data_IF_220132702379
#
_entry.id   IF_220132702379
#
_cell.length_a   1.000
_cell.length_b   1.000
_cell.length_c   1.000
_cell.angle_alpha   90.00
_cell.angle_beta   90.00
_cell.angle_gamma   90.00
#
_symmetry.space_group_name_H-M   'P 1'
#
loop_
_entity.id
_entity.type
_entity.pdbx_description
1 polymer ?
#
# COMPACT_ATOMS: atom_id res chain seq x y z
N UNK A 1 27.09 -13.16 -14.57
CA UNK A 1 25.95 -12.43 -13.37
C UNK A 1 26.30 -11.38 -13.06
N UNK A 2 25.65 -10.53 -13.09
CA UNK A 2 25.77 -9.04 -12.88
C UNK A 2 25.30 -8.49 -11.74
N UNK A 3 25.71 -7.98 -10.71
CA UNK A 3 25.61 -7.32 -9.12
C UNK A 3 25.09 -6.29 -9.15
N UNK A 4 24.03 -6.07 -10.54
CA UNK A 4 23.21 -4.77 -10.39
C UNK A 4 21.93 -4.24 -10.41
N UNK A 5 21.05 -5.29 -10.15
CA UNK A 5 19.97 -5.28 -10.53
C UNK A 5 18.92 -5.63 -9.93
N UNK A 6 19.09 -4.06 -8.62
CA UNK A 6 18.49 -3.21 -7.59
C UNK A 6 17.25 -2.52 -7.58
N UNK A 7 17.47 -2.39 -9.31
CA UNK A 7 15.87 -1.55 -9.96
C UNK A 7 14.63 -2.35 -9.45
N UNK A 8 13.78 -1.80 -8.64
CA UNK A 8 12.40 -1.97 -8.68
C UNK A 8 11.78 -1.98 -9.82
N UNK A 9 11.40 -3.31 -10.39
CA UNK A 9 9.95 -3.52 -11.32
C UNK A 9 9.31 -2.24 -11.60
N UNK A 10 9.22 -1.69 -12.87
CA UNK A 10 8.59 -0.09 -12.98
C UNK A 10 7.35 -0.91 -12.72
N UNK A 11 5.85 0.35 -12.06
CA UNK A 11 4.93 0.30 -12.06
C UNK A 11 4.20 0.71 -12.76
N UNK A 12 2.69 0.31 -13.71
CA UNK A 12 1.95 1.10 -14.12
C UNK A 12 0.91 2.24 -13.47
N UNK A 13 0.47 2.90 -14.36
CA UNK A 13 0.05 4.41 -14.24
C UNK A 13 -0.94 3.69 -13.37
N UNK A 14 -2.02 2.59 -13.99
CA UNK A 14 -2.86 1.80 -13.49
C UNK A 14 -3.16 1.19 -12.05
N UNK A 15 -1.32 0.46 -11.93
CA UNK A 15 -1.72 0.24 -10.54
C UNK A 15 -1.46 1.14 -9.39
N UNK A 16 -0.30 2.09 -9.83
CA UNK A 16 -0.51 3.41 -8.90
C UNK A 16 -1.99 3.85 -8.71
N UNK A 17 -2.90 3.82 -9.74
CA UNK A 17 -4.30 4.46 -9.03
C UNK A 17 -5.00 4.12 -8.01
N UNK A 18 -5.11 2.54 -8.17
CA UNK A 18 -5.69 1.78 -7.84
C UNK A 18 -4.89 1.95 -6.41
N UNK A 19 -3.75 1.34 -5.81
CA UNK A 19 -3.30 1.56 -5.05
C UNK A 19 -3.49 2.92 -4.04
N UNK A 20 -3.71 3.88 -4.56
CA UNK A 20 -4.05 5.15 -4.03
C UNK A 20 -5.66 5.39 -3.76
N UNK A 21 -6.09 5.09 -4.70
CA UNK A 21 -7.82 4.54 -4.12
C UNK A 21 -8.00 4.21 -3.09
N UNK A 22 -7.36 2.66 -2.97
CA UNK A 22 -7.20 1.87 -2.01
C UNK A 22 -7.52 2.63 -0.49
N UNK A 23 -6.31 2.81 -0.56
CA UNK A 23 -5.38 3.46 0.41
C UNK A 23 -6.55 4.50 1.40
N UNK A 24 -6.42 5.52 0.09
CA UNK A 24 -8.06 6.53 0.67
C UNK A 24 -9.00 5.81 1.81
N UNK A 25 -9.40 5.23 0.75
CA UNK A 25 -10.74 4.15 0.95
C UNK A 25 -10.82 3.47 2.39
N UNK A 26 -9.46 3.12 2.35
CA UNK A 26 -8.96 2.40 3.90
C UNK A 26 -8.59 3.20 4.98
N UNK A 27 -8.32 4.30 4.62
CA UNK A 27 -8.24 5.03 5.84
C UNK A 27 -9.60 6.18 5.83
N UNK A 28 -10.10 6.54 5.08
CA UNK A 28 -11.81 6.68 5.36
C UNK A 28 -12.49 5.88 6.13
N UNK A 29 -12.41 4.78 6.19
CA UNK A 29 -12.92 3.16 6.87
C UNK A 29 -12.40 3.36 8.25
N UNK A 30 -11.41 3.20 8.27
CA UNK A 30 -10.41 3.37 9.51
C UNK A 30 -10.22 4.26 11.14
N UNK A 31 -9.83 5.47 9.94
CA UNK A 31 -10.06 6.56 10.87
C UNK A 31 -11.35 6.90 12.00
N UNK A 32 -12.76 6.42 11.04
CA UNK A 32 -14.19 6.44 12.28
C UNK A 32 -13.72 5.18 13.14
N UNK A 33 -13.58 4.33 12.55
CA UNK A 33 -13.65 2.81 13.14
C UNK A 33 -12.83 3.27 14.44
N UNK A 34 -11.67 3.26 14.49
CA UNK A 34 -10.57 3.90 15.66
C UNK A 34 -11.68 4.56 16.92
N UNK A 35 -12.37 5.55 16.70
CA UNK A 35 -13.32 5.70 17.77
C UNK A 35 -14.51 4.83 18.28
N UNK A 36 -14.48 3.46 17.90
CA UNK A 36 -15.52 2.67 18.19
C UNK A 36 -14.97 1.38 19.94
N UNK A 37 -14.01 2.27 19.71
CA UNK A 37 -12.97 1.16 21.24
C UNK A 37 -12.36 -0.13 20.60
N UNK A 38 -12.40 -0.93 21.84
CA UNK A 38 -11.45 -1.96 21.35
C UNK A 38 -11.90 -3.27 20.64
N UNK A 39 -13.59 -3.27 20.33
CA UNK A 39 -14.06 -4.19 18.89
C UNK A 39 -14.01 -3.65 17.56
N UNK A 40 -13.98 -2.18 17.57
CA UNK A 40 -13.33 -1.40 16.33
C UNK A 40 -12.31 -2.19 15.75
N UNK A 41 -11.24 -1.76 17.00
CA UNK A 41 -9.77 -2.22 16.83
C UNK A 41 -9.40 -3.79 16.14
N UNK A 42 -10.19 -4.78 16.70
CA UNK A 42 -10.09 -5.98 16.14
C UNK A 42 -10.41 -6.14 14.54
N UNK A 43 -11.71 -5.30 14.32
CA UNK A 43 -11.92 -5.55 13.13
C UNK A 43 -10.96 -4.91 11.77
N UNK A 44 -10.61 -3.60 12.71
CA UNK A 44 -8.98 -2.92 12.19
C UNK A 44 -8.26 -4.17 11.67
N UNK A 45 -7.87 -4.78 12.33
CA UNK A 45 -6.26 -5.48 12.37
C UNK A 45 -6.57 -6.24 11.32
N UNK A 46 -7.84 -6.94 10.78
CA UNK A 46 -8.14 -8.23 9.83
C UNK A 46 -8.30 -6.85 8.57
N UNK A 47 -8.54 -5.74 8.51
CA UNK A 47 -8.63 -4.97 7.33
C UNK A 47 -6.77 -4.50 7.06
N UNK A 48 -6.19 -4.43 8.06
CA UNK A 48 -4.95 -3.74 8.07
C UNK A 48 -4.40 -4.72 7.14
N UNK A 49 -4.43 -6.09 8.03
CA UNK A 49 -3.72 -7.31 7.22
C UNK A 49 -3.89 -7.35 5.34
N UNK A 50 -5.43 -7.43 5.34
CA UNK A 50 -5.75 -7.32 3.93
C UNK A 50 -5.33 -6.41 3.19
N UNK A 51 -5.55 -4.84 3.66
CA UNK A 51 -4.34 -3.78 3.26
C UNK A 51 -3.07 -3.62 2.52
N UNK A 52 -2.06 -4.54 3.44
CA UNK A 52 -0.97 -4.83 3.24
C UNK A 52 -0.56 -5.89 1.60
N UNK A 53 -1.81 -6.93 2.24
CA UNK A 53 -1.11 -7.52 1.23
C UNK A 53 -1.76 -7.55 -0.32
N UNK A 54 -2.86 -6.64 -0.03
CA UNK A 54 -3.19 -5.98 -1.48
C UNK A 54 -2.08 -4.78 -1.90
N UNK A 55 -1.87 -4.19 -1.40
CA UNK A 55 -0.78 -2.79 -1.74
C UNK A 55 0.38 -3.94 -2.35
N UNK A 56 0.90 -4.68 -1.33
CA UNK A 56 2.09 -5.27 -1.85
C UNK A 56 1.90 -6.38 -3.25
N UNK A 57 0.88 -6.81 -3.46
CA UNK A 57 0.18 -7.16 -4.45
C UNK A 57 0.90 -6.09 -5.79
N UNK A 58 -0.04 -4.74 -5.76
CA UNK A 58 0.02 -3.78 -6.77
C UNK A 58 1.14 -3.41 -6.64
N UNK A 59 1.93 -2.96 -5.74
CA UNK A 59 2.99 -1.96 -5.57
C UNK A 59 4.76 -2.54 -5.44
N UNK A 60 4.21 -3.79 -5.01
CA UNK A 60 5.56 -4.92 -4.60
C UNK A 60 5.79 -5.06 -3.01
N UNK A 61 6.55 -5.57 -2.65
CA UNK A 61 7.54 -5.26 -1.13
C UNK A 61 7.53 -4.01 -0.84
N UNK A 62 7.24 -3.41 0.58
CA UNK A 62 7.68 -2.06 0.79
C UNK A 62 7.41 -2.02 2.58
N UNK A 63 8.96 -1.96 2.82
CA UNK A 63 8.40 -1.79 4.28
C UNK A 63 7.87 -0.65 4.84
N UNK A 64 7.78 0.22 4.24
CA UNK A 64 6.38 0.84 4.61
C UNK A 64 5.11 0.35 4.91
N UNK A 65 5.04 -0.67 4.14
CA UNK A 65 3.28 -1.25 4.98
C UNK A 65 3.79 -1.70 5.86
N UNK A 66 4.78 -2.60 6.32
CA UNK A 66 5.07 -3.02 7.44
C UNK A 66 4.58 -2.06 9.19
N UNK A 67 4.94 -0.87 9.29
CA UNK A 67 4.42 -0.10 10.20
C UNK A 67 2.88 -0.61 10.57
N UNK A 68 2.28 -0.32 9.58
CA UNK A 68 0.85 -0.01 10.00
C UNK A 68 0.53 -1.04 11.41
N UNK A 69 0.87 -2.42 10.44
CA UNK A 69 0.40 -3.84 11.12
C UNK A 69 1.35 -3.47 12.46
N UNK A 70 2.62 -3.21 12.79
CA UNK A 70 3.74 -3.51 13.69
C UNK A 70 3.41 -2.18 14.86
N UNK A 71 2.48 -0.63 14.47
CA UNK A 71 2.18 0.76 15.41
C UNK A 71 0.70 0.09 15.66
N UNK A 72 0.05 -0.91 15.32
CA UNK A 72 -1.23 -1.16 16.01
C UNK A 72 -0.88 -1.80 17.33
N UNK A 73 0.15 -2.33 17.32
CA UNK A 73 0.71 -3.05 18.76
C UNK A 73 1.08 -1.93 20.51
N UNK A 74 1.28 -0.72 19.71
CA UNK A 74 1.26 0.56 20.63
C UNK A 74 0.33 1.59 20.36
N UNK A 75 -0.45 1.83 21.17
CA UNK A 75 -1.25 3.07 21.34
C UNK A 75 -0.95 4.19 21.31
N UNK A 76 -1.23 5.35 20.83
CA UNK A 76 -0.71 6.89 20.41
C UNK A 76 0.15 6.74 19.66
N UNK A 77 0.70 6.17 18.70
CA UNK A 77 1.28 6.24 17.42
C UNK A 77 0.21 6.78 16.17
N UNK A 78 -0.49 7.74 16.41
CA UNK A 78 -1.05 8.07 15.27
C UNK A 78 -0.48 8.92 14.24
N UNK A 79 0.27 8.57 13.44
CA UNK A 79 0.55 9.40 12.56
C UNK A 79 0.21 9.10 11.19
N UNK A 80 -0.71 10.19 11.08
CA UNK A 80 -1.24 10.48 10.11
C UNK A 80 -2.38 8.89 9.24
N UNK A 81 -2.65 9.40 8.20
CA UNK A 81 -3.44 7.90 7.63
C UNK A 81 -2.54 7.35 6.69
N UNK A 82 -2.42 6.05 7.69
CA UNK A 82 -1.52 4.80 7.53
C UNK A 82 -1.10 4.95 6.27
N UNK A 83 -2.20 4.26 5.56
CA UNK A 83 -2.01 3.56 4.53
C UNK A 83 -1.42 4.73 2.94
N UNK A 84 -2.33 5.97 3.24
CA UNK A 84 -2.00 6.95 2.06
C UNK A 84 -0.71 7.57 2.20
N UNK A 85 0.20 7.45 3.18
CA UNK A 85 1.33 7.82 3.46
C UNK A 85 2.43 6.58 3.17
N UNK A 86 1.86 5.26 3.49
CA UNK A 86 2.82 4.32 2.65
C UNK A 86 2.50 4.35 1.42
N UNK A 87 1.60 4.58 0.91
CA UNK A 87 1.74 4.34 -1.00
C UNK A 87 2.50 5.25 -1.04
N UNK A 88 2.08 6.80 -0.14
CA UNK A 88 3.18 8.19 -1.61
C UNK A 88 4.47 7.96 -1.08
N UNK A 89 5.20 7.56 -0.03
CA UNK A 89 6.35 6.21 0.27
C UNK A 89 7.02 5.51 -0.78
N UNK A 90 6.10 4.63 -1.08
CA UNK A 90 6.12 3.54 -1.86
C UNK A 90 6.24 3.28 -3.32
N UNK A 91 5.51 4.98 -3.59
CA UNK A 91 5.57 5.76 -5.14
C UNK A 91 5.97 6.58 -5.67
N UNK A 92 7.13 6.89 -4.68
CA UNK A 92 7.48 8.42 -4.16
C UNK A 92 9.33 7.89 -5.38
N UNK A 93 9.32 8.73 -6.19
CA UNK A 93 10.30 8.42 -7.25
C UNK A 93 9.94 7.08 -8.08
N UNK A 94 8.77 6.53 -8.51
CA UNK A 94 8.39 5.43 -9.36
C UNK A 94 7.47 6.33 -10.13
N UNK A 95 8.11 6.71 -11.01
CA UNK A 95 7.50 7.78 -12.19
C UNK A 95 6.41 6.51 -12.65
N UNK A 96 5.51 7.55 -13.35
CA UNK A 96 4.55 6.87 -13.52
C UNK A 96 5.07 6.25 -15.45
N UNK A 97 5.31 5.22 -15.22
CA UNK A 97 5.61 4.83 -16.46
C UNK A 97 4.56 3.85 -17.48
N UNK A 98 4.21 3.99 -18.19
CA UNK A 98 3.83 3.75 -18.98
C UNK A 98 4.42 2.36 -19.33
N UNK A 99 4.10 1.56 -19.13
CA UNK A 99 4.39 -0.22 -18.80
C UNK A 99 4.49 -0.46 -20.89
N UNK A 100 5.29 -0.59 -21.49
CA UNK A 100 5.78 -1.40 -22.77
C UNK A 100 4.28 -2.29 -22.86
N UNK A 101 3.33 -2.02 -23.20
CA UNK A 101 1.81 -2.73 -23.47
C UNK A 101 2.57 -4.10 -24.05
N UNK A 102 2.31 -5.62 -23.44
CA UNK A 102 2.90 -6.85 -24.17
C UNK A 102 2.83 -7.24 -25.72
N UNK A 103 3.33 -7.65 -26.09
CA UNK A 103 3.23 -7.41 -27.81
C UNK A 103 2.12 -8.16 -27.53
N UNK A 104 0.76 -7.10 -28.60
CA UNK A 104 -0.04 -7.76 -28.88
C UNK A 104 0.03 -9.35 -29.99
N UNK A 105 -0.22 -10.17 -29.12
CA UNK A 105 -0.18 -11.66 -30.11
C UNK A 105 -1.28 -11.37 -31.19
N UNK A 106 -1.14 -11.19 -32.60
CA UNK A 106 -1.86 -11.18 -33.80
C UNK A 106 -1.85 -12.57 -34.15
N UNK A 107 -2.96 -13.33 -33.92
CA UNK A 107 -2.94 -14.20 -34.59
C UNK A 107 -3.87 -14.14 -36.13
#
# INVERSE_FOLDING_TARGET
>A
MNPGDGAQPPLSRTRIRLAWAIALAVDAIQIPATAAGPLGWFLGAGLDLLTMVVLWSLLGFHWAFLPSFLTEWIPYLNLAPFWTLAVALATRGRGEVDLPLPPKVVN
#
